data_IF_297374869778
#
_entry.id   IF_297374869778
#
_cell.length_a   1.000
_cell.length_b   1.000
_cell.length_c   1.000
_cell.angle_alpha   90.00
_cell.angle_beta   90.00
_cell.angle_gamma   90.00
#
_symmetry.space_group_name_H-M   'P 1'
#
loop_
_entity.id
_entity.type
_entity.pdbx_description
1 polymer ?
#
# COMPACT_ATOMS: atom_id res chain seq x y z
N UNK A 1 5.20 29.68 13.94
CA UNK A 1 5.36 28.64 14.91
C UNK A 1 5.54 27.24 14.77
N UNK A 2 6.40 26.60 14.59
CA UNK A 2 6.91 25.47 13.63
C UNK A 2 6.20 24.54 14.44
N UNK A 3 5.21 23.42 14.92
CA UNK A 3 5.08 22.02 15.17
C UNK A 3 5.31 21.24 14.50
N UNK A 4 7.01 20.66 14.45
CA UNK A 4 7.38 19.39 14.18
C UNK A 4 6.45 18.82 15.23
N UNK A 5 5.40 17.86 13.97
CA UNK A 5 4.75 16.28 14.44
C UNK A 5 6.03 15.61 13.93
N UNK A 6 6.85 15.60 15.17
CA UNK A 6 8.08 14.39 14.94
C UNK A 6 6.79 12.79 15.04
N UNK A 7 7.24 12.66 14.55
CA UNK A 7 6.88 10.92 14.90
C UNK A 7 6.57 10.56 16.06
N UNK A 8 4.81 10.99 16.98
CA UNK A 8 4.58 10.67 17.93
C UNK A 8 4.06 9.24 18.22
N UNK A 9 4.53 8.36 18.32
CA UNK A 9 3.71 7.15 19.13
C UNK A 9 3.42 7.67 20.50
N UNK A 10 1.95 7.88 20.28
CA UNK A 10 1.57 8.08 21.76
C UNK A 10 0.32 6.50 21.84
N UNK A 11 1.16 6.22 22.34
CA UNK A 11 0.29 4.84 23.07
C UNK A 11 -0.63 5.53 23.84
N UNK A 12 -2.11 5.52 23.75
CA UNK A 12 -2.77 5.84 24.74
C UNK A 12 -3.10 5.04 25.42
N UNK A 13 -3.07 5.30 26.69
CA UNK A 13 -3.24 4.26 28.35
C UNK A 13 -4.58 3.28 27.74
N UNK A 14 -5.02 3.05 26.66
CA UNK A 14 -6.09 2.73 26.98
C UNK A 14 -5.36 1.63 25.82
N UNK A 15 -5.18 0.02 25.24
CA UNK A 15 -4.80 -0.80 25.05
C UNK A 15 -5.68 -0.81 23.82
N UNK A 16 -6.50 -0.04 22.90
CA UNK A 16 -7.66 0.03 22.01
C UNK A 16 -6.53 0.36 20.71
N UNK A 17 -5.95 1.23 21.10
CA UNK A 17 -5.64 2.10 19.85
C UNK A 17 -4.22 2.39 19.47
N UNK A 18 -3.64 2.30 18.69
CA UNK A 18 -2.07 2.72 18.33
C UNK A 18 -2.45 3.99 16.70
N UNK A 19 -1.26 4.91 16.93
CA UNK A 19 -1.17 6.31 16.36
C UNK A 19 -0.11 6.14 15.69
N UNK A 20 0.00 6.14 14.22
CA UNK A 20 1.13 5.87 13.48
C UNK A 20 1.05 6.90 12.85
N UNK A 21 2.20 8.03 12.57
CA UNK A 21 2.32 9.47 11.70
C UNK A 21 3.11 8.39 10.67
N UNK A 22 2.67 9.15 9.41
CA UNK A 22 3.52 9.01 7.83
C UNK A 22 4.17 10.33 7.57
N UNK A 23 4.50 10.31 6.66
CA UNK A 23 5.46 11.54 6.27
C UNK A 23 4.34 12.83 5.67
N UNK A 24 3.06 11.97 5.20
CA UNK A 24 1.68 12.45 4.61
C UNK A 24 0.61 12.14 5.74
N UNK A 25 0.51 10.89 5.76
CA UNK A 25 -0.68 10.55 6.52
C UNK A 25 -0.47 10.17 8.06
N UNK A 26 -1.65 10.43 8.68
CA UNK A 26 -1.79 9.33 9.90
C UNK A 26 -2.53 8.49 9.87
N UNK A 27 -2.60 7.41 10.67
CA UNK A 27 -3.06 5.64 10.80
C UNK A 27 -3.70 5.73 12.03
N UNK A 28 -4.67 5.89 13.09
CA UNK A 28 -5.28 4.91 13.73
C UNK A 28 -5.33 3.67 13.40
N UNK A 29 -4.59 2.85 14.32
CA UNK A 29 -5.12 1.32 14.28
C UNK A 29 -5.53 0.81 15.52
N UNK A 30 -6.94 0.58 15.23
CA UNK A 30 -7.39 -0.50 16.07
C UNK A 30 -7.08 -1.78 16.61
N UNK A 31 -6.57 -1.84 17.63
CA UNK A 31 -6.29 -3.29 18.19
C UNK A 31 -6.88 -4.53 17.57
N UNK A 32 -8.18 -4.33 18.44
CA UNK A 32 -9.02 -5.78 17.86
C UNK A 32 -9.76 -5.39 16.73
N UNK A 33 -9.39 -4.74 15.93
CA UNK A 33 -10.15 -4.44 14.62
C UNK A 33 -9.79 -4.68 13.29
N UNK A 34 -10.76 -5.03 12.48
CA UNK A 34 -10.08 -5.67 11.22
C UNK A 34 -9.76 -4.46 10.17
N UNK A 35 -9.50 -3.22 10.54
CA UNK A 35 -9.06 -1.89 9.69
C UNK A 35 -8.64 -1.22 10.76
N UNK A 36 -8.17 0.30 9.60
CA UNK A 36 -7.78 1.41 10.48
C UNK A 36 -8.41 2.59 9.99
N UNK A 37 -8.08 3.17 10.56
CA UNK A 37 -8.69 4.95 9.90
C UNK A 37 -7.24 5.52 9.60
N UNK A 38 -7.67 6.27 8.73
CA UNK A 38 -6.25 7.08 7.86
C UNK A 38 -6.90 8.49 7.64
N UNK A 39 -5.81 9.49 7.40
CA UNK A 39 -6.20 10.56 6.98
C UNK A 39 -4.99 11.44 6.73
N UNK A 40 -5.34 12.50 5.68
CA UNK A 40 -4.24 13.43 5.12
C UNK A 40 -3.86 14.61 6.35
N UNK A 41 -2.49 14.44 6.67
CA UNK A 41 -2.28 15.16 7.57
C UNK A 41 -1.90 16.93 7.01
N UNK A 42 -1.96 17.73 8.26
CA UNK A 42 -2.12 19.30 7.33
C UNK A 42 -0.68 19.76 6.40
N UNK A 43 0.52 18.36 6.54
CA UNK A 43 1.80 19.39 5.91
C UNK A 43 1.34 19.35 4.03
N UNK A 44 0.44 19.38 3.85
CA UNK A 44 0.79 19.42 2.25
C UNK A 44 -0.55 19.78 1.38
N UNK A 45 -0.88 20.69 1.97
CA UNK A 45 -1.83 21.43 0.72
C UNK A 45 -3.13 21.00 0.41
N UNK A 46 -3.58 21.41 -0.51
CA UNK A 46 -4.84 20.90 -0.95
C UNK A 46 -4.87 19.37 -1.92
N UNK A 47 -4.33 19.05 -1.26
CA UNK A 47 -4.20 17.13 -1.80
C UNK A 47 -3.96 16.26 -1.03
N UNK A 48 -5.75 15.53 -0.71
CA UNK A 48 -5.99 14.96 -0.05
C UNK A 48 -5.36 13.27 -0.51
N UNK A 49 -4.40 12.58 0.13
CA UNK A 49 -4.06 11.39 -0.23
C UNK A 49 -4.91 10.48 0.26
N UNK A 50 -5.76 10.60 1.29
CA UNK A 50 -6.33 9.56 2.13
C UNK A 50 -7.20 9.55 1.15
N UNK A 51 -8.14 10.26 0.54
CA UNK A 51 -9.34 10.49 -0.11
C UNK A 51 -8.71 9.51 -2.07
N UNK A 52 -7.74 10.56 -2.20
CA UNK A 52 -7.10 9.41 -3.29
C UNK A 52 -7.03 8.16 -3.59
N UNK A 53 -6.80 7.36 -2.07
CA UNK A 53 -6.68 6.01 -1.48
C UNK A 53 -8.14 5.50 -1.92
N UNK A 54 -9.30 6.13 -2.04
CA UNK A 54 -10.37 5.82 -2.12
C UNK A 54 -10.80 5.81 -3.30
N UNK A 55 -10.28 6.46 -4.14
CA UNK A 55 -10.52 6.60 -5.51
C UNK A 55 -10.03 5.44 -6.22
N UNK A 56 -8.29 5.47 -6.19
CA UNK A 56 -7.71 4.52 -6.53
C UNK A 56 -8.15 2.73 -6.04
N UNK A 57 -9.21 2.84 -5.37
CA UNK A 57 -9.44 1.48 -5.03
C UNK A 57 -10.70 1.15 -5.81
N UNK A 58 -11.68 2.36 -6.31
CA UNK A 58 -12.86 2.71 -6.97
C UNK A 58 -12.48 1.20 -8.30
N UNK A 59 -11.60 2.77 -8.72
CA UNK A 59 -10.61 2.13 -9.74
C UNK A 59 -10.44 0.69 -10.00
N UNK A 60 -9.60 0.25 -9.05
CA UNK A 60 -9.13 -0.82 -9.00
C UNK A 60 -10.44 -2.02 -8.74
N UNK A 61 -11.40 -1.61 -8.45
CA UNK A 61 -13.12 -2.82 -8.61
C UNK A 61 -13.40 -2.87 -9.60
N UNK A 62 -13.31 -1.55 -10.44
CA UNK A 62 -13.76 -1.52 -11.56
C UNK A 62 -12.87 -1.99 -12.46
N UNK A 63 -11.63 -2.27 -12.54
CA UNK A 63 -10.55 -2.93 -13.34
C UNK A 63 -10.77 -4.43 -12.65
N UNK A 64 -11.45 -4.92 -11.98
CA UNK A 64 -11.35 -5.88 -11.42
C UNK A 64 -10.29 -6.47 -10.45
N UNK A 65 -9.64 -5.72 -10.16
CA UNK A 65 -8.23 -5.17 -9.64
C UNK A 65 -8.22 -5.19 -7.99
N UNK A 66 -9.34 -5.68 -7.65
CA UNK A 66 -9.12 -5.56 -6.30
C UNK A 66 -8.57 -6.28 -5.17
N UNK A 67 -8.30 -7.22 -6.03
CA UNK A 67 -7.57 -7.96 -5.37
C UNK A 67 -5.68 -7.66 -4.61
N UNK A 68 -5.47 -6.84 -5.11
CA UNK A 68 -4.18 -6.13 -5.33
C UNK A 68 -4.08 -5.31 -4.39
N UNK A 69 -5.35 -5.05 -3.87
CA UNK A 69 -5.99 -3.58 -2.28
C UNK A 69 -6.44 -4.12 -1.47
N UNK A 70 -6.31 -3.29 0.02
CA UNK A 70 -7.16 -3.60 0.84
C UNK A 70 -8.46 -2.77 0.35
N UNK A 71 -9.60 -3.26 1.24
CA UNK A 71 -10.46 -2.75 0.74
C UNK A 71 -10.29 -1.56 1.69
N UNK A 72 -10.66 -0.20 0.86
CA UNK A 72 -10.75 1.36 1.07
C UNK A 72 -12.01 2.20 0.93
N UNK A 73 -12.38 2.82 2.01
CA UNK A 73 -13.56 3.48 1.82
C UNK A 73 -13.82 5.13 2.76
N UNK A 74 -14.39 5.42 1.97
CA UNK A 74 -14.77 7.24 2.38
C UNK A 74 -15.13 6.73 4.05
N UNK A 75 -14.77 6.75 5.39
CA UNK A 75 -15.58 6.21 6.84
C UNK A 75 -16.78 7.75 7.13
N UNK A 76 -15.68 9.22 7.74
CA UNK A 76 -16.38 9.89 7.53
C UNK A 76 -16.04 11.34 7.18
N UNK A 77 -16.40 12.30 6.89
CA UNK A 77 -16.17 13.94 6.64
C UNK A 77 -16.34 14.46 7.96
N UNK A 78 -15.14 15.11 8.74
CA UNK A 78 -15.48 16.25 10.00
C UNK A 78 -14.51 17.52 9.70
N UNK A 79 -14.97 19.14 9.52
CA UNK A 79 -14.17 19.99 9.38
C UNK A 79 -13.28 19.80 7.90
N UNK A 80 -14.24 19.54 7.11
CA UNK A 80 -13.59 19.05 5.93
C UNK A 80 -12.50 18.21 5.50
N UNK A 81 -11.98 17.61 6.68
CA UNK A 81 -10.65 16.45 7.11
C UNK A 81 -12.02 14.79 6.44
N UNK A 82 -11.25 14.11 5.49
CA UNK A 82 -11.74 12.64 5.36
C UNK A 82 -10.96 12.35 6.04
N UNK A 83 -11.54 11.33 6.32
CA UNK A 83 -11.54 9.60 7.84
C UNK A 83 -11.89 8.63 6.40
N UNK A 84 -10.85 7.92 6.47
CA UNK A 84 -11.04 7.17 5.22
C UNK A 84 -10.74 5.95 6.21
N UNK A 85 -11.70 4.48 5.96
CA UNK A 85 -11.64 2.99 6.48
C UNK A 85 -10.96 1.95 5.51
N UNK A 86 -9.59 1.61 5.99
CA UNK A 86 -9.01 0.51 5.31
C UNK A 86 -9.12 -0.80 5.61
N UNK A 87 -9.30 -1.96 5.52
CA UNK A 87 -8.87 -3.18 5.96
C UNK A 87 -7.45 -3.41 6.04
N UNK A 88 -7.38 -3.61 7.52
CA UNK A 88 -6.06 -4.37 7.66
C UNK A 88 -5.47 -5.94 7.39
N UNK A 89 -4.09 -5.75 6.90
CA UNK A 89 -3.26 -6.00 6.26
C UNK A 89 -1.92 -6.64 7.07
N UNK A 90 -1.33 -7.93 6.87
CA UNK A 90 -0.08 -8.11 7.68
C UNK A 90 1.46 -7.20 6.77
N UNK A 91 1.48 -6.84 7.74
CA UNK A 91 2.97 -5.94 6.88
C UNK A 91 4.21 -6.80 6.37
N UNK A 92 4.72 -7.01 5.45
CA UNK A 92 6.42 -7.64 5.23
C UNK A 92 6.71 -7.00 5.94
N UNK A 93 7.53 -7.31 6.70
CA UNK A 93 8.83 -7.05 7.65
C UNK A 93 9.93 -7.55 6.88
N UNK A 94 10.84 -6.72 6.61
CA UNK A 94 12.40 -7.31 6.41
C UNK A 94 13.05 -8.84 6.66
N UNK A 95 12.45 -9.06 8.08
CA UNK A 95 13.21 -10.09 9.09
C UNK A 95 12.19 -11.34 9.29
N UNK A 96 11.42 -10.71 9.10
CA UNK A 96 10.76 -12.12 9.55
C UNK A 96 9.78 -13.17 8.18
N UNK A 97 10.39 -14.27 7.66
CA UNK A 97 9.93 -14.97 6.55
C UNK A 97 8.40 -15.30 7.28
N UNK A 98 7.25 -14.14 6.79
CA UNK A 98 5.85 -14.52 6.53
C UNK A 98 5.98 -15.77 6.64
N UNK A 99 4.86 -16.18 7.94
CA UNK A 99 5.00 -17.96 8.27
C UNK A 99 4.06 -18.08 7.19
N UNK A 100 3.58 -17.43 6.45
CA UNK A 100 2.93 -17.12 5.08
C UNK A 100 3.24 -18.13 3.90
N UNK A 101 4.73 -17.49 3.38
CA UNK A 101 5.53 -17.57 2.68
C UNK A 101 5.84 -19.02 2.37
N UNK A 102 5.79 -19.66 3.10
CA UNK A 102 6.53 -21.15 3.18
C UNK A 102 5.85 -21.88 1.85
N UNK A 103 4.30 -21.88 1.98
CA UNK A 103 3.62 -22.35 1.38
C UNK A 103 4.01 -22.04 -0.64
N UNK A 104 4.11 -20.99 -0.96
CA UNK A 104 4.20 -20.54 -2.49
C UNK A 104 6.13 -20.24 -2.57
N UNK A 105 6.81 -20.12 -1.31
CA UNK A 105 8.42 -20.02 -1.37
C UNK A 105 9.27 -20.37 -2.79
N UNK A 106 8.58 -21.60 -2.59
CA UNK A 106 9.50 -22.73 -3.37
C UNK A 106 9.18 -22.45 -5.17
N UNK A 107 7.84 -21.63 -5.36
CA UNK A 107 6.69 -21.58 -6.82
C UNK A 107 7.53 -19.59 -6.71
N UNK A 108 7.65 -19.24 -5.95
CA UNK A 108 7.78 -17.80 -5.93
C UNK A 108 9.89 -18.13 -6.01
N UNK A 109 10.81 -18.67 -6.19
CA UNK A 109 11.91 -18.96 -6.41
C UNK A 109 12.04 -19.09 -7.77
N UNK A 110 10.99 -19.98 -8.53
CA UNK A 110 11.32 -20.26 -9.50
C UNK A 110 10.65 -19.35 -10.85
N UNK A 111 10.06 -18.54 -10.59
CA UNK A 111 9.45 -17.71 -11.01
C UNK A 111 10.53 -16.47 -11.75
N UNK A 112 10.11 -16.61 -12.75
CA UNK A 112 11.23 -15.60 -13.96
C UNK A 112 11.40 -14.27 -13.41
N UNK A 113 12.80 -14.14 -13.10
CA UNK A 113 13.44 -12.66 -12.87
C UNK A 113 13.30 -11.74 -13.91
N UNK A 114 13.55 -12.31 -14.92
CA UNK A 114 13.49 -11.57 -16.50
C UNK A 114 12.06 -10.63 -16.40
N UNK A 115 10.82 -11.81 -16.20
CA UNK A 115 9.38 -11.38 -16.07
C UNK A 115 9.47 -9.97 -15.00
N UNK A 116 9.95 -9.83 -14.11
CA UNK A 116 9.88 -9.00 -13.02
C UNK A 116 10.43 -8.02 -13.05
N UNK A 117 11.86 -7.98 -13.56
CA UNK A 117 12.58 -7.28 -14.29
C UNK A 117 11.91 -6.10 -15.32
N UNK A 118 11.44 -6.55 -16.09
CA UNK A 118 10.71 -5.92 -17.29
C UNK A 118 9.43 -5.10 -16.53
N UNK A 119 8.44 -5.53 -15.30
CA UNK A 119 7.88 -5.10 -14.79
C UNK A 119 8.76 -4.20 -13.78
N UNK A 120 9.27 -4.17 -13.38
CA UNK A 120 10.10 -3.14 -12.57
C UNK A 120 10.49 -1.83 -13.51
N UNK A 121 11.26 -2.20 -14.27
CA UNK A 121 11.34 -1.33 -15.47
C UNK A 121 10.22 -0.60 -16.33
N UNK A 122 9.49 -1.32 -16.41
CA UNK A 122 8.50 -0.29 -17.06
C UNK A 122 7.76 0.08 -15.95
N UNK A 123 7.28 0.13 -14.63
CA UNK A 123 6.73 1.07 -13.66
C UNK A 123 7.88 2.09 -13.14
N UNK A 124 9.06 2.07 -13.27
CA UNK A 124 10.07 2.89 -13.02
C UNK A 124 10.01 3.57 -13.99
N UNK A 125 10.27 3.31 -15.52
CA UNK A 125 9.92 4.62 -16.49
C UNK A 125 8.47 5.23 -16.51
N UNK A 126 7.96 4.64 -15.88
CA UNK A 126 6.09 6.23 -16.19
C UNK A 126 6.07 6.51 -14.61
N UNK A 127 7.14 6.29 -13.66
CA UNK A 127 7.17 6.48 -12.39
C UNK A 127 8.15 8.16 -12.37
N UNK A 128 8.61 7.51 -13.18
CA UNK A 128 10.11 8.94 -13.11
C UNK A 128 11.08 8.26 -12.33
N UNK A 129 12.20 8.49 -12.84
CA UNK A 129 13.54 7.99 -12.07
C UNK A 129 13.28 7.93 -10.62
N UNK A 130 12.67 9.53 -10.06
CA UNK A 130 14.00 9.97 -9.06
C UNK A 130 12.88 9.61 -7.89
N UNK A 131 11.92 8.90 -7.69
CA UNK A 131 11.27 8.24 -6.53
C UNK A 131 10.46 6.53 -7.11
N UNK A 132 10.70 5.95 -7.52
CA UNK A 132 10.44 4.70 -7.78
C UNK A 132 11.46 3.82 -6.65
N UNK A 133 10.99 3.77 -5.81
CA UNK A 133 11.49 2.61 -4.87
C UNK A 133 11.45 1.57 -5.43
N UNK A 134 12.08 0.34 -5.45
CA UNK A 134 12.06 -0.62 -6.26
C UNK A 134 11.18 -1.45 -5.73
N UNK A 135 10.42 -1.96 -6.58
CA UNK A 135 9.27 -3.10 -5.86
C UNK A 135 10.00 -4.38 -5.63
N UNK A 136 9.64 -4.63 -4.34
CA UNK A 136 9.77 -5.51 -3.67
C UNK A 136 9.85 -6.84 -4.44
N UNK A 137 10.85 -7.76 -4.72
CA UNK A 137 11.09 -8.97 -5.73
C UNK A 137 10.40 -9.88 -5.19
N UNK A 138 10.81 -10.38 -4.08
CA UNK A 138 9.45 -11.07 -3.67
C UNK A 138 8.12 -11.21 -3.83
N UNK A 139 8.19 -9.76 -3.11
CA UNK A 139 6.26 -9.52 -3.48
C UNK A 139 5.82 -9.85 -5.00
N UNK A 140 7.16 -9.36 -5.82
CA UNK A 140 6.50 -9.47 -7.30
C UNK A 140 6.45 -11.43 -8.00
N UNK A 141 7.58 -11.55 -7.20
CA UNK A 141 7.74 -12.89 -7.65
C UNK A 141 6.49 -14.22 -7.23
N UNK A 142 5.67 -13.70 -5.62
CA UNK A 142 4.57 -14.29 -5.45
C UNK A 142 3.48 -13.64 -6.01
N UNK A 143 3.10 -12.44 -6.32
CA UNK A 143 2.26 -12.13 -6.99
C UNK A 143 1.83 -12.87 -8.76
N UNK A 144 2.87 -12.67 -9.64
CA UNK A 144 3.17 -13.74 -10.38
C UNK A 144 2.76 -15.21 -10.20
N UNK A 145 3.41 -15.68 -9.37
CA UNK A 145 2.65 -17.41 -8.95
C UNK A 145 1.46 -17.55 -8.56
N UNK A 146 0.65 -16.25 -7.89
CA UNK A 146 -0.62 -16.20 -7.19
C UNK A 146 -1.81 -15.75 -8.15
N UNK A 147 -1.37 -14.93 -8.88
CA UNK A 147 -2.30 -14.37 -9.63
C UNK A 147 -2.13 -14.79 -11.04
N UNK A 148 -1.08 -15.00 -11.50
CA UNK A 148 -0.49 -15.29 -12.90
C UNK A 148 -0.26 -13.90 -13.90
N UNK A 149 0.38 -14.23 -14.87
CA UNK A 149 1.45 -13.48 -15.42
C UNK A 149 0.36 -12.01 -16.38
N UNK A 150 -1.13 -12.79 -16.51
CA UNK A 150 -1.68 -11.69 -17.21
C UNK A 150 -2.35 -10.67 -16.26
N UNK A 151 -3.23 -11.71 -15.03
CA UNK A 151 -3.64 -10.15 -14.06
C UNK A 151 -1.99 -9.62 -13.31
N UNK A 152 -1.28 -9.76 -13.27
CA UNK A 152 0.04 -8.90 -12.93
C UNK A 152 0.47 -7.93 -13.77
N UNK A 153 0.60 -8.33 -15.22
CA UNK A 153 0.57 -7.31 -16.50
C UNK A 153 -0.48 -6.21 -16.51
N UNK A 154 -1.66 -6.73 -16.12
CA UNK A 154 -2.75 -5.69 -16.07
C UNK A 154 -2.24 -4.67 -14.71
N UNK A 155 -1.97 -5.46 -13.26
CA UNK A 155 -1.70 -4.44 -12.43
C UNK A 155 -0.72 -3.53 -12.86
N UNK A 156 0.11 -4.07 -13.59
CA UNK A 156 1.39 -3.15 -13.63
C UNK A 156 0.97 -1.94 -14.53
N UNK A 157 0.41 -2.03 -15.52
CA UNK A 157 -0.53 -0.87 -16.24
C UNK A 157 -1.14 -0.16 -15.46
N UNK A 158 -1.90 -0.56 -14.39
CA UNK A 158 -2.89 0.05 -13.31
C UNK A 158 -2.38 1.09 -12.47
N UNK A 159 -1.29 0.30 -12.32
CA UNK A 159 -0.13 1.25 -11.35
C UNK A 159 0.03 2.35 -12.27
N UNK A 160 1.08 2.06 -13.07
CA UNK A 160 1.26 3.60 -13.99
C UNK A 160 0.51 4.04 -14.37
N UNK A 161 -0.61 3.92 -14.92
CA UNK A 161 -1.89 4.81 -15.20
C UNK A 161 -2.68 5.37 -14.22
N UNK A 162 -2.54 5.50 -12.79
CA UNK A 162 -2.96 5.80 -11.52
C UNK A 162 -1.30 6.57 -10.93
N UNK A 163 -0.28 6.51 -11.06
CA UNK A 163 0.97 7.33 -10.39
C UNK A 163 1.49 6.57 -9.41
N UNK A 164 0.77 5.49 -8.91
CA UNK A 164 1.55 4.57 -7.54
C UNK A 164 2.97 4.35 -8.09
N UNK A 165 3.43 5.12 -7.47
CA UNK A 165 4.95 5.01 -7.55
C UNK A 165 5.97 4.97 -6.10
N UNK A 166 5.26 4.71 -5.46
CA UNK A 166 5.86 4.40 -4.24
C UNK A 166 5.95 3.19 -3.55
N UNK A 167 6.22 2.28 -4.35
CA UNK A 167 6.22 0.93 -4.12
C UNK A 167 7.32 -0.08 -3.23
N UNK A 168 7.48 0.65 -1.93
CA UNK A 168 8.50 0.01 -1.05
C UNK A 168 8.16 -0.78 -0.40
N UNK A 169 8.59 -1.86 0.54
CA UNK A 169 8.32 -3.18 1.58
C UNK A 169 7.81 -2.07 2.87
N UNK A 170 7.56 -1.12 2.99
CA UNK A 170 6.56 -0.67 3.94
C UNK A 170 5.44 -0.32 3.54
N UNK A 171 5.04 -0.11 2.02
CA UNK A 171 4.17 0.01 1.67
C UNK A 171 3.46 -1.21 0.54
N UNK A 172 3.75 -2.18 0.95
CA UNK A 172 3.19 -3.95 0.97
C UNK A 172 3.13 -4.58 2.03
N UNK A 173 2.03 -5.65 1.56
CA UNK A 173 1.85 -6.20 2.94
C UNK A 173 1.25 -7.76 2.16
N UNK A 174 0.23 -8.23 3.52
CA UNK A 174 -0.14 -9.52 2.69
C UNK A 174 -1.65 -9.77 3.11
N UNK A 175 -2.77 -10.20 2.43
CA UNK A 175 -4.48 -10.32 2.97
C UNK A 175 -4.57 -11.71 2.67
N UNK A 176 -4.67 -12.54 4.05
CA UNK A 176 -5.03 -13.51 3.96
C UNK A 176 -3.73 -14.63 2.98
N UNK A 177 -2.80 -14.03 2.87
CA UNK A 177 -1.38 -14.71 1.91
C UNK A 177 -0.95 -13.96 0.89
N UNK A 178 -2.54 -13.59 0.34
CA UNK A 178 -2.21 -12.51 -1.11
C UNK A 178 -1.41 -11.32 -1.02
N UNK A 179 -0.52 -11.41 -1.83
CA UNK A 179 -0.15 -10.17 -1.92
C UNK A 179 -0.42 -8.94 -2.39
N UNK A 180 -0.24 -8.06 -1.66
CA UNK A 180 -1.18 -6.67 -1.62
C UNK A 180 -0.65 -5.50 -1.18
N UNK A 181 -1.08 -4.15 -1.91
CA UNK A 181 -0.29 -3.01 -2.10
C UNK A 181 -1.33 -1.95 -0.72
N UNK A 182 -0.23 -1.36 0.36
CA UNK A 182 -0.84 -0.73 0.91
C UNK A 182 -0.88 1.06 1.24
N UNK A 183 -0.20 1.12 0.78
CA UNK A 183 0.02 2.68 0.48
C UNK A 183 -0.19 3.00 -1.15
N UNK A 184 -0.93 3.57 -1.55
CA UNK A 184 -1.20 3.64 -3.22
C UNK A 184 -1.55 4.92 -3.99
N UNK A 185 -1.66 5.68 -2.83
CA UNK A 185 -2.21 6.93 -3.46
C UNK A 185 -0.57 7.58 -4.27
N UNK A 186 0.59 7.26 -3.76
CA UNK A 186 1.68 7.43 -4.55
C UNK A 186 1.98 9.16 -4.07
N UNK A 187 3.49 9.73 -4.75
CA UNK A 187 3.90 10.89 -4.59
C UNK A 187 3.24 11.69 -5.78
N UNK A 188 2.38 12.84 -5.38
CA UNK A 188 2.51 13.99 -6.01
C UNK A 188 3.01 15.06 -5.87
N UNK A 189 3.74 15.83 -6.86
CA UNK A 189 4.30 17.28 -6.46
C UNK A 189 3.34 18.34 -7.07
#
# INVERSE_FOLDING_TARGET
MKSALSCVTTTLENDFVTVHGGASKVCLNFIHENFVIKWTGETRGDYDEAMEEVEIYNKAVTAGLAVFFPATELFATINGVHFVKQEKVDFCVEDTPCHKEKKYAYQARTASDRIVQKMQTSINKACGHRYSRSLNTTWAKLALVVFGKKLVKSLCQFIIENGINDLHESNIGYKDNLPVILDFSGYKR
#
